data_IF_792277933923
#
_entry.id   IF_792277933923
#
_cell.length_a   1.000
_cell.length_b   1.000
_cell.length_c   1.000
_cell.angle_alpha   90.00
_cell.angle_beta   90.00
_cell.angle_gamma   90.00
#
_symmetry.space_group_name_H-M   'P 1'
#
loop_
_entity.id
_entity.type
_entity.pdbx_description
1 polymer ?
#
# COMPACT_ATOMS: atom_id res chain seq x y z
N UNK A 1 -5.47 -8.96 3.11
CA UNK A 1 -4.82 -10.49 4.11
C UNK A 1 -5.16 -11.52 3.43
N UNK A 2 -4.45 -12.16 3.72
CA UNK A 2 -4.23 -13.62 2.77
C UNK A 2 -3.91 -14.64 4.18
N UNK A 3 -5.27 -15.87 4.18
CA UNK A 3 -4.72 -16.62 5.28
C UNK A 3 -4.47 -18.04 4.53
N UNK A 4 -3.57 -18.78 5.14
CA UNK A 4 -3.43 -19.98 4.93
C UNK A 4 -3.41 -20.22 3.37
N UNK A 5 -3.40 -19.60 2.08
CA UNK A 5 -3.32 -19.53 1.10
C UNK A 5 -5.23 -20.30 0.82
N UNK A 6 -5.98 -19.55 1.53
CA UNK A 6 -7.49 -19.71 1.34
C UNK A 6 -7.98 -18.85 1.47
N UNK A 7 -7.99 -18.34 2.36
CA UNK A 7 -9.16 -16.80 2.75
C UNK A 7 -8.34 -15.75 1.77
N UNK A 8 -8.96 -14.62 1.52
CA UNK A 8 -8.70 -13.22 1.35
C UNK A 8 -9.63 -12.31 2.17
N UNK A 9 -9.28 -11.45 2.76
CA UNK A 9 -10.11 -10.60 3.62
C UNK A 9 -9.31 -9.35 2.65
N UNK A 10 -11.02 -8.43 1.90
CA UNK A 10 -10.12 -7.31 1.39
C UNK A 10 -11.23 -6.30 1.30
N UNK A 11 -11.11 -4.98 1.46
CA UNK A 11 -12.26 -4.01 1.45
C UNK A 11 -11.30 -2.76 1.87
N UNK A 12 -12.93 -1.71 1.80
CA UNK A 12 -11.78 0.05 2.02
C UNK A 12 -11.34 0.03 2.95
N UNK A 13 -11.66 -0.94 4.08
CA UNK A 13 -11.34 -0.97 5.79
C UNK A 13 -9.90 -0.70 6.27
N UNK A 14 -8.91 0.45 6.36
CA UNK A 14 -8.04 0.79 6.92
C UNK A 14 -7.84 -0.12 8.08
N UNK A 15 -7.02 -0.70 9.11
CA UNK A 15 -6.91 -1.36 10.27
C UNK A 15 -6.40 -0.17 11.24
N UNK A 16 -7.66 0.69 11.60
CA UNK A 16 -7.39 2.27 12.60
C UNK A 16 -8.35 2.02 13.32
N UNK A 17 -8.27 2.60 14.19
CA UNK A 17 -9.45 2.97 15.36
C UNK A 17 -10.97 3.57 14.50
N UNK A 18 -10.67 4.76 13.48
CA UNK A 18 -11.71 5.18 12.94
C UNK A 18 -11.82 3.97 11.86
N UNK A 19 -11.55 3.51 11.30
CA UNK A 19 -11.83 2.08 9.83
C UNK A 19 -12.39 1.34 10.82
N UNK A 20 -12.46 0.95 11.98
CA UNK A 20 -13.14 0.26 12.90
C UNK A 20 -14.45 0.46 13.68
N UNK A 21 -14.28 1.57 14.14
CA UNK A 21 -15.61 2.92 14.86
C UNK A 21 -16.04 4.13 14.38
N UNK A 22 -16.27 4.19 13.12
CA UNK A 22 -16.39 5.50 12.34
C UNK A 22 -16.83 5.89 11.21
N UNK A 23 -15.61 5.11 10.27
CA UNK A 23 -16.28 5.13 8.94
C UNK A 23 -16.89 4.00 8.38
N UNK A 24 -17.98 4.39 7.45
CA UNK A 24 -18.53 3.28 6.64
C UNK A 24 -18.08 2.68 5.86
N UNK A 25 -17.10 1.32 6.07
CA UNK A 25 -16.65 0.62 5.89
C UNK A 25 -17.10 -0.93 4.71
N UNK A 26 -17.00 -1.60 3.97
CA UNK A 26 -16.72 -2.67 3.72
C UNK A 26 -15.61 -3.45 3.86
N UNK A 27 -16.05 -4.97 3.97
CA UNK A 27 -14.95 -5.90 4.15
C UNK A 27 -15.42 -7.47 3.75
N UNK A 28 -14.54 -7.89 2.63
CA UNK A 28 -15.25 -9.29 2.32
C UNK A 28 -14.70 -10.21 2.65
N UNK A 29 -14.63 -11.47 3.00
CA UNK A 29 -14.13 -12.67 2.90
C UNK A 29 -14.55 -13.45 2.10
N UNK A 30 -13.80 -13.93 1.44
CA UNK A 30 -13.59 -15.03 0.33
C UNK A 30 -12.56 -16.27 0.43
N UNK A 31 -13.70 -17.25 0.22
CA UNK A 31 -12.94 -18.40 0.46
C UNK A 31 -12.58 -19.18 -0.79
N UNK A 32 -11.33 -18.89 -1.45
CA UNK A 32 -11.29 -19.21 -2.65
C UNK A 32 -9.31 -19.65 -2.66
N UNK A 33 -9.24 -20.80 -2.83
CA UNK A 33 -7.67 -21.18 -2.46
C UNK A 33 -6.77 -20.35 -3.94
N UNK A 34 -7.47 -20.51 -4.63
CA UNK A 34 -6.78 -20.30 -6.67
C UNK A 34 -6.53 -18.86 -6.26
N UNK A 35 -7.67 -18.28 -5.65
CA UNK A 35 -8.05 -16.60 -5.54
C UNK A 35 -6.89 -16.19 -4.73
N UNK A 36 -6.28 -16.98 -3.20
CA UNK A 36 -5.63 -16.80 -2.33
C UNK A 36 -3.99 -16.97 -2.90
N UNK A 37 -3.90 -18.02 -3.77
CA UNK A 37 -2.27 -18.18 -4.35
C UNK A 37 -2.34 -17.32 -5.52
N UNK A 38 -3.14 -16.44 -6.05
CA UNK A 38 -2.96 -15.41 -7.09
C UNK A 38 -2.53 -14.16 -6.56
N UNK A 39 -3.30 -14.10 -5.08
CA UNK A 39 -3.05 -12.36 -4.03
C UNK A 39 -1.60 -12.93 -3.74
N UNK A 40 -1.12 -14.30 -3.39
CA UNK A 40 0.13 -14.44 -2.30
C UNK A 40 1.27 -14.70 -3.41
N UNK A 41 1.00 -14.80 -4.56
CA UNK A 41 2.08 -14.47 -5.40
C UNK A 41 2.78 -13.26 -6.29
N UNK A 42 1.41 -12.23 -5.90
CA UNK A 42 1.40 -11.12 -6.13
C UNK A 42 2.20 -10.03 -5.11
N UNK A 43 1.62 -10.30 -4.11
CA UNK A 43 2.13 -10.04 -2.89
C UNK A 43 3.78 -10.35 -2.41
N UNK A 44 3.89 -11.66 -2.83
CA UNK A 44 5.67 -12.16 -3.02
C UNK A 44 6.22 -10.78 -3.46
N UNK A 45 5.91 -10.57 -4.89
CA UNK A 45 6.50 -9.94 -6.06
C UNK A 45 6.46 -8.49 -5.14
N UNK A 46 6.12 -7.80 -4.81
CA UNK A 46 5.67 -6.52 -4.14
C UNK A 46 6.76 -6.54 -3.42
N UNK A 47 6.89 -7.50 -2.03
CA UNK A 47 7.75 -7.70 -1.41
C UNK A 47 9.30 -7.93 -1.74
N UNK A 48 9.44 -8.73 -2.87
CA UNK A 48 10.42 -9.00 -3.06
C UNK A 48 11.18 -7.74 -3.93
N UNK A 49 9.96 -6.64 -4.15
CA UNK A 49 10.71 -5.44 -4.63
C UNK A 49 10.83 -4.07 -3.90
N UNK A 50 10.95 -4.48 -2.42
CA UNK A 50 11.58 -3.46 -1.66
C UNK A 50 12.86 -3.43 -1.16
N UNK A 51 13.75 -3.01 -1.46
CA UNK A 51 14.84 -3.16 -1.43
C UNK A 51 15.16 -2.97 0.20
N UNK A 52 16.55 -3.60 0.46
CA UNK A 52 16.89 -3.41 2.02
C UNK A 52 17.21 -2.40 2.73
N UNK A 53 17.85 -1.29 2.10
CA UNK A 53 17.79 -0.24 2.63
C UNK A 53 16.74 0.48 3.40
N UNK A 54 15.36 -0.25 3.41
CA UNK A 54 14.45 -0.06 4.12
C UNK A 54 14.29 -0.33 5.45
N UNK A 55 15.43 -1.56 5.47
CA UNK A 55 15.17 -2.45 6.90
C UNK A 55 15.87 -1.28 7.62
N UNK A 56 16.46 -0.52 7.34
CA UNK A 56 17.07 1.20 8.50
C UNK A 56 16.58 2.43 7.78
N UNK A 57 15.76 2.68 7.57
CA UNK A 57 15.43 3.92 6.50
C UNK A 57 13.93 3.98 6.01
N UNK A 58 13.12 5.16 6.24
CA UNK A 58 11.88 5.21 5.34
C UNK A 58 12.10 5.66 4.59
N UNK A 59 11.04 5.39 3.62
CA UNK A 59 11.36 6.11 2.58
C UNK A 59 10.26 7.44 2.52
N UNK A 60 10.77 8.40 1.77
CA UNK A 60 10.16 9.95 2.14
C UNK A 60 9.10 9.67 1.12
N UNK A 61 7.53 9.96 1.79
CA UNK A 61 6.36 9.19 0.71
C UNK A 61 6.11 10.61 -0.60
N UNK A 62 6.36 11.86 -0.70
CA UNK A 62 6.73 12.34 -2.12
C UNK A 62 7.95 12.42 -2.83
N UNK A 63 8.25 11.42 -3.48
CA UNK A 63 9.75 11.33 -3.46
C UNK A 63 9.87 10.30 -4.87
N UNK A 64 11.33 9.61 -5.05
CA UNK A 64 11.86 8.99 -6.12
C UNK A 64 12.26 7.72 -5.21
N UNK A 65 12.07 7.45 -3.85
CA UNK A 65 11.96 6.26 -3.51
C UNK A 65 10.69 5.75 -3.11
N UNK A 66 9.21 6.65 -3.38
CA UNK A 66 8.38 6.17 -3.30
C UNK A 66 7.40 5.66 -4.71
N UNK A 67 7.70 4.67 -5.40
CA UNK A 67 7.73 4.40 -6.68
C UNK A 67 5.98 4.82 -7.06
N UNK A 68 6.40 5.84 -8.16
CA UNK A 68 5.10 6.58 -9.07
C UNK A 68 4.46 7.43 -7.98
N UNK A 69 5.30 8.14 -6.90
CA UNK A 69 4.37 9.72 -6.02
C UNK A 69 5.30 10.81 -7.03
N UNK A 70 6.39 10.95 -7.88
CA UNK A 70 6.62 11.86 -8.25
C UNK A 70 5.86 12.23 -9.53
N UNK A 71 4.81 11.59 -10.05
CA UNK A 71 4.10 11.61 -11.52
C UNK A 71 2.56 11.22 -11.26
N UNK A 72 2.18 11.07 -10.19
CA UNK A 72 0.91 10.34 -9.95
C UNK A 72 0.10 11.98 -9.83
N UNK A 73 0.28 12.85 -9.38
CA UNK A 73 -0.54 14.58 -9.04
C UNK A 73 -1.07 14.53 -8.05
N UNK A 74 -0.41 13.96 -6.89
CA UNK A 74 -0.69 13.47 -5.63
C UNK A 74 0.15 14.00 -4.69
N UNK A 75 -0.28 14.75 -3.54
CA UNK A 75 0.59 15.61 -2.23
C UNK A 75 0.48 14.64 -1.42
N UNK A 76 1.14 13.60 -1.75
CA UNK A 76 1.43 12.67 -1.11
C UNK A 76 2.24 12.40 0.38
N UNK A 77 3.20 13.73 0.78
CA UNK A 77 3.29 13.93 2.07
C UNK A 77 2.42 15.34 3.22
N UNK A 78 1.68 16.00 2.29
CA UNK A 78 0.29 16.83 2.56
C UNK A 78 1.47 18.63 3.12
N UNK A 79 2.02 18.63 2.18
CA UNK A 79 2.90 19.68 2.11
C UNK A 79 2.53 21.07 0.97
N UNK A 80 1.71 20.60 0.21
CA UNK A 80 1.38 21.73 -0.47
C UNK A 80 1.98 21.38 -1.85
N UNK A 81 3.03 20.97 -2.06
CA UNK A 81 3.75 20.35 -3.32
C UNK A 81 3.30 19.28 -3.73
N UNK A 82 3.14 19.45 -5.21
CA UNK A 82 2.74 17.70 -5.94
C UNK A 82 4.23 17.51 -7.19
N UNK A 83 4.36 16.46 -7.32
CA UNK A 83 5.64 16.18 -8.18
C UNK A 83 6.98 16.87 -8.51
N UNK A 84 6.91 17.25 -9.59
CA UNK A 84 8.15 18.02 -10.24
C UNK A 84 8.33 19.39 -8.82
N UNK A 85 6.88 19.88 -8.24
CA UNK A 85 7.34 21.09 -7.62
C UNK A 85 8.22 20.38 -6.02
N UNK A 86 7.93 19.26 -5.75
CA UNK A 86 8.37 18.79 -4.42
C UNK A 86 10.32 18.59 -4.72
N UNK A 87 11.11 18.82 -4.13
CA UNK A 87 12.75 18.78 -4.29
C UNK A 87 13.10 17.49 -4.64
N UNK A 88 12.56 16.53 -3.62
CA UNK A 88 12.94 15.04 -3.65
C UNK A 88 12.45 14.50 -5.04
N UNK A 89 11.73 15.09 -5.97
CA UNK A 89 11.20 14.61 -6.85
C UNK A 89 12.00 15.34 -8.59
N UNK A 90 12.85 16.27 -8.00
CA UNK A 90 13.60 16.82 -9.06
C UNK A 90 14.89 16.05 -9.19
#
# INVERSE_FOLDING_TARGET
>A
MIIDGKYIILGSMNFSNSGENKNDENLLIIENSKLAHNYETFFKYLWAMIPDKYLKHNPKPESKESIGSCTDGVDNNFNGKIDKQEESCK
#
